data_IF_523349657952
#
_entry.id   IF_523349657952
#
_cell.length_a   1.000
_cell.length_b   1.000
_cell.length_c   1.000
_cell.angle_alpha   90.00
_cell.angle_beta   90.00
_cell.angle_gamma   90.00
#
_symmetry.space_group_name_H-M   'P 1'
#
loop_
_entity.id
_entity.type
_entity.pdbx_description
1 polymer ?
#
# COMPACT_ATOMS: atom_id res chain seq x y z
N UNK A 1 4.40 23.17 -3.55
CA UNK A 1 4.89 21.79 -3.95
C UNK A 1 4.31 21.91 -5.07
N UNK A 2 4.81 21.34 -5.93
CA UNK A 2 4.63 20.96 -7.26
C UNK A 2 4.93 19.08 -6.98
N UNK A 3 4.19 18.52 -7.71
CA UNK A 3 4.37 17.19 -7.39
C UNK A 3 4.83 16.63 -8.83
N UNK A 4 6.06 16.16 -8.31
CA UNK A 4 6.59 15.26 -9.60
C UNK A 4 6.06 14.13 -9.87
N UNK A 5 5.05 14.14 -11.04
CA UNK A 5 4.47 12.90 -10.99
C UNK A 5 5.48 11.53 -11.31
N UNK A 6 6.59 11.94 -11.79
CA UNK A 6 7.70 10.80 -11.80
C UNK A 6 7.91 10.38 -10.53
N UNK A 7 7.55 10.55 -9.57
CA UNK A 7 8.08 9.99 -7.91
C UNK A 7 6.83 9.51 -7.30
N UNK A 8 5.78 9.72 -7.58
CA UNK A 8 4.37 9.49 -7.31
C UNK A 8 3.56 7.74 -8.30
N UNK A 9 3.08 6.69 -7.36
CA UNK A 9 2.51 5.38 -7.95
C UNK A 9 1.16 6.45 -7.82
N UNK A 10 -0.01 6.13 -8.01
CA UNK A 10 -0.71 6.05 -8.37
C UNK A 10 -2.01 4.88 -7.72
N UNK A 11 -2.75 4.89 -7.20
CA UNK A 11 -3.80 3.89 -6.24
C UNK A 11 -5.05 3.91 -6.33
N UNK A 12 -5.61 3.19 -7.57
CA UNK A 12 -7.40 3.79 -7.73
C UNK A 12 -8.07 2.27 -7.33
N UNK A 13 -7.26 1.24 -6.59
CA UNK A 13 -8.25 0.32 -5.87
C UNK A 13 -8.50 0.45 -4.53
N UNK A 14 -10.25 0.79 -4.76
CA UNK A 14 -10.53 0.49 -3.03
C UNK A 14 -10.31 -0.42 -2.39
N UNK A 15 -9.54 -1.56 -2.11
CA UNK A 15 -9.22 -2.22 -1.34
C UNK A 15 -7.63 -1.62 -0.91
N UNK A 16 -7.11 -1.36 -1.65
CA UNK A 16 -5.47 -0.95 -1.61
C UNK A 16 -5.97 0.22 -1.05
N UNK A 17 -6.61 1.30 -1.06
CA UNK A 17 -7.09 2.83 -0.28
C UNK A 17 -7.39 2.50 0.74
N UNK A 18 -8.59 1.25 0.91
CA UNK A 18 -8.93 1.09 2.38
C UNK A 18 -7.65 0.46 3.68
N UNK A 19 -6.89 -0.61 2.70
CA UNK A 19 -5.77 -0.96 3.34
C UNK A 19 -5.16 0.25 3.84
N UNK A 20 -4.67 0.65 2.89
CA UNK A 20 -3.59 2.61 3.11
C UNK A 20 -4.14 3.37 4.31
N UNK A 21 -5.24 3.87 4.01
CA UNK A 21 -6.19 4.75 4.91
C UNK A 21 -6.07 4.00 6.84
N UNK A 22 -6.61 2.57 6.84
CA UNK A 22 -6.29 2.29 8.40
C UNK A 22 -5.02 2.15 8.84
N UNK A 23 -4.46 1.89 7.48
CA UNK A 23 -2.82 1.95 8.48
C UNK A 23 -2.45 3.38 8.80
N UNK A 24 -2.66 4.39 7.99
CA UNK A 24 -2.71 5.68 8.55
C UNK A 24 -3.52 6.01 9.61
N UNK A 25 -4.47 5.51 9.94
CA UNK A 25 -5.23 5.50 11.37
C UNK A 25 -4.75 4.97 12.82
N UNK A 26 -4.56 3.45 12.09
CA UNK A 26 -3.63 2.62 13.74
C UNK A 26 -2.66 3.13 13.78
N UNK A 27 -1.58 3.86 13.08
CA UNK A 27 -0.59 4.51 13.34
C UNK A 27 -0.58 6.06 13.99
N UNK A 28 -1.99 6.28 14.06
CA UNK A 28 -2.27 7.32 14.48
C UNK A 28 -1.50 8.56 13.84
N UNK A 29 -1.18 8.82 12.36
CA UNK A 29 -0.47 9.60 11.69
C UNK A 29 -0.79 11.41 12.03
N UNK A 30 -0.10 11.76 11.78
CA UNK A 30 -0.57 13.19 11.33
C UNK A 30 -0.67 13.88 9.91
N UNK A 31 -1.67 14.36 9.75
CA UNK A 31 -2.43 14.71 8.16
C UNK A 31 -1.90 16.18 7.81
N UNK A 32 -1.50 16.34 7.14
CA UNK A 32 -1.01 17.83 6.66
C UNK A 32 -2.53 18.02 6.00
N UNK A 33 -3.54 19.25 5.95
CA UNK A 33 -4.64 19.28 5.35
C UNK A 33 -4.56 20.87 4.67
N UNK A 34 -4.82 21.02 3.85
CA UNK A 34 -5.42 22.75 2.94
C UNK A 34 -6.28 22.75 1.56
N UNK A 35 -6.74 23.43 1.51
CA UNK A 35 -7.70 23.85 0.68
C UNK A 35 -7.32 25.22 0.13
N UNK A 36 -7.41 25.56 -1.28
CA UNK A 36 -7.27 26.17 -1.96
C UNK A 36 -8.54 27.04 -1.39
N UNK A 37 -9.13 28.17 -1.54
CA UNK A 37 -10.09 28.84 -1.89
C UNK A 37 -9.70 30.43 -2.62
N UNK A 38 -10.82 31.60 -2.63
CA UNK A 38 -10.74 32.32 -3.13
C UNK A 38 -9.87 33.53 -2.24
N UNK A 39 -10.10 33.37 -1.26
CA UNK A 39 -9.07 34.16 -0.24
C UNK A 39 -7.79 33.85 0.00
N UNK A 40 -7.50 32.78 -0.52
CA UNK A 40 -6.05 32.19 -0.55
C UNK A 40 -6.08 30.61 0.22
N UNK A 41 -4.67 30.48 0.92
CA UNK A 41 -4.37 28.67 1.27
C UNK A 41 -4.77 28.95 2.87
N UNK A 42 -5.69 27.58 3.22
CA UNK A 42 -6.42 27.32 4.31
C UNK A 42 -4.82 26.15 4.72
N UNK A 43 -4.75 25.93 5.60
CA UNK A 43 -3.52 24.95 6.11
C UNK A 43 -4.24 24.65 7.60
N UNK A 44 -4.51 23.28 7.54
CA UNK A 44 -5.02 22.99 8.70
C UNK A 44 -4.00 21.39 9.69
N UNK A 45 -3.65 20.65 10.52
CA UNK A 45 -3.51 19.93 10.60
C UNK A 45 -4.77 18.29 11.71
N UNK A 46 -4.60 17.33 11.07
CA UNK A 46 -5.44 16.46 11.34
C UNK A 46 -5.18 15.18 11.52
N UNK A 47 -5.85 14.50 12.28
CA UNK A 47 -5.57 13.15 12.20
C UNK A 47 -6.63 11.84 12.05
N UNK A 48 -7.34 11.10 11.29
CA UNK A 48 -7.70 9.78 11.01
C UNK A 48 -8.97 9.26 12.56
N UNK A 49 -9.94 9.70 12.71
CA UNK A 49 -10.72 9.16 13.91
C UNK A 49 -11.11 7.74 13.81
N UNK A 50 -12.36 7.69 12.72
CA UNK A 50 -12.62 6.80 12.63
C UNK A 50 -12.88 6.70 10.94
N UNK A 51 -12.78 5.37 10.41
CA UNK A 51 -13.27 4.97 9.19
C UNK A 51 -14.05 3.73 8.74
N UNK A 52 -15.81 4.29 8.10
CA UNK A 52 -16.53 3.72 8.15
C UNK A 52 -16.62 2.96 6.23
N UNK A 53 -16.31 1.95 6.62
CA UNK A 53 -15.86 1.47 5.21
C UNK A 53 -17.46 1.02 4.27
N UNK A 54 -18.33 0.69 5.13
CA UNK A 54 -19.92 0.55 4.45
C UNK A 54 -20.24 2.01 3.77
N UNK A 55 -20.12 2.76 4.28
CA UNK A 55 -20.55 4.24 3.92
C UNK A 55 -19.56 4.42 3.22
N UNK A 56 -18.46 4.39 3.33
CA UNK A 56 -16.88 4.78 2.22
C UNK A 56 -16.93 6.31 3.38
N UNK A 57 -17.17 6.97 4.48
CA UNK A 57 -17.17 7.93 4.87
C UNK A 57 -15.66 7.76 5.75
N UNK A 58 -14.86 9.10 6.27
CA UNK A 58 -13.45 9.09 7.13
C UNK A 58 -13.73 10.39 7.96
N UNK A 59 -13.82 9.70 9.40
CA UNK A 59 -14.06 11.08 10.13
C UNK A 59 -12.58 11.12 10.46
N UNK A 60 -12.60 12.78 10.12
CA UNK A 60 -11.24 13.53 10.79
C UNK A 60 -11.30 14.35 12.05
N UNK A 61 -10.19 14.02 12.86
CA UNK A 61 -9.95 14.94 13.98
C UNK A 61 -9.01 15.96 14.10
N UNK A 62 -9.70 17.51 13.97
CA UNK A 62 -8.67 18.66 13.70
C UNK A 62 -7.84 18.61 15.06
N UNK A 63 -6.48 18.67 14.98
CA UNK A 63 -5.58 19.35 15.92
C UNK A 63 -5.66 20.53 16.33
N UNK A 64 -5.78 21.38 15.00
CA UNK A 64 -6.09 23.07 14.90
C UNK A 64 -7.40 22.95 14.52
N UNK A 65 -8.37 23.36 15.58
CA UNK A 65 -9.65 23.52 15.51
C UNK A 65 -9.45 25.00 15.06
N UNK A 66 -9.14 25.99 15.01
CA UNK A 66 -9.16 27.43 14.54
C UNK A 66 -9.42 27.47 12.88
N UNK A 67 -8.36 26.47 12.33
CA UNK A 67 -7.81 26.75 11.07
C UNK A 67 -8.85 25.61 10.40
N UNK A 68 -9.26 24.61 11.23
CA UNK A 68 -10.27 23.49 10.23
C UNK A 68 -11.61 24.25 10.49
N UNK A 69 -12.35 25.03 11.15
CA UNK A 69 -13.27 25.87 10.99
C UNK A 69 -13.11 26.66 9.71
N UNK A 70 -12.15 27.02 9.06
CA UNK A 70 -11.84 28.56 8.04
C UNK A 70 -12.42 27.10 7.03
N UNK A 71 -11.91 25.44 6.88
CA UNK A 71 -12.89 24.78 5.58
C UNK A 71 -13.99 25.22 4.91
N UNK A 72 -13.94 25.28 3.69
CA UNK A 72 -15.19 25.24 3.36
C UNK A 72 -15.55 24.23 2.77
N UNK A 73 -16.63 23.50 2.84
CA UNK A 73 -17.56 22.56 2.28
C UNK A 73 -17.45 22.74 0.91
N UNK A 74 -17.33 21.30 0.22
CA UNK A 74 -17.66 21.34 -1.73
C UNK A 74 -16.96 21.66 -2.06
N UNK A 75 -15.55 22.30 -1.87
CA UNK A 75 -14.41 22.65 -2.32
C UNK A 75 -13.64 21.48 -1.91
N UNK A 76 -12.50 20.69 -3.04
CA UNK A 76 -11.63 20.03 -2.76
C UNK A 76 -10.57 20.58 -1.79
N UNK A 77 -10.36 19.48 -0.74
CA UNK A 77 -9.44 19.33 0.21
C UNK A 77 -7.63 18.55 0.00
N UNK A 78 -7.01 18.77 -0.13
CA UNK A 78 -6.06 18.17 -0.36
C UNK A 78 -5.20 17.35 0.86
N UNK A 79 -5.05 16.58 1.33
CA UNK A 79 -4.83 15.84 2.22
C UNK A 79 -2.94 15.09 2.07
N UNK A 80 -1.88 15.42 3.07
CA UNK A 80 -0.91 14.80 2.95
C UNK A 80 -0.36 14.12 4.42
N UNK A 81 -0.29 12.60 4.03
CA UNK A 81 0.50 12.13 5.48
C UNK A 81 1.80 12.11 4.76
N UNK A 82 3.20 12.39 5.75
CA UNK A 82 4.18 13.01 5.42
C UNK A 82 4.97 11.18 5.62
N UNK A 83 4.17 10.16 6.34
CA UNK A 83 5.11 8.85 6.38
C UNK A 83 4.13 8.51 5.60
N UNK A 84 5.00 7.90 4.55
CA UNK A 84 4.93 7.35 3.70
C UNK A 84 4.41 8.21 2.79
N UNK A 85 4.60 9.69 2.62
CA UNK A 85 4.27 10.26 1.68
C UNK A 85 3.27 10.58 0.62
N UNK A 86 1.83 10.07 1.16
CA UNK A 86 0.40 9.81 0.78
C UNK A 86 -0.11 11.12 0.60
N UNK A 87 -0.32 11.51 -0.57
CA UNK A 87 -1.34 12.29 -0.97
C UNK A 87 -2.61 12.17 -1.55
N UNK A 88 -3.67 12.64 -1.13
CA UNK A 88 -4.87 12.66 -2.11
C UNK A 88 -5.85 13.82 -1.89
N UNK A 89 -6.72 13.36 -2.38
CA UNK A 89 -7.85 14.61 -2.38
C UNK A 89 -9.15 14.24 -2.11
N UNK A 90 -9.73 15.04 -1.50
CA UNK A 90 -11.33 14.56 -0.91
C UNK A 90 -12.18 15.78 -0.88
N UNK A 91 -13.90 15.81 -0.82
CA UNK A 91 -14.21 16.69 0.00
C UNK A 91 -14.91 16.87 1.20
N UNK A 92 -15.31 17.69 1.75
CA UNK A 92 -16.14 17.65 2.89
C UNK A 92 -17.17 17.53 3.12
N UNK A 93 -17.99 16.12 3.41
CA UNK A 93 -19.40 15.73 3.10
C UNK A 93 -20.06 15.88 4.24
N UNK A 94 -19.96 16.50 5.81
CA UNK A 94 -20.25 16.90 6.99
C UNK A 94 -19.26 17.57 7.76
N UNK A 95 -19.92 18.34 8.59
CA UNK A 95 -19.67 18.82 10.10
C UNK A 95 -20.16 18.30 11.29
N UNK A 96 -19.58 18.10 12.28
CA UNK A 96 -20.02 17.55 13.18
C UNK A 96 -18.98 17.82 15.12
N UNK A 97 -19.31 18.40 15.96
CA UNK A 97 -19.25 18.35 17.09
C UNK A 97 -17.39 18.56 16.72
N UNK A 98 -16.97 19.56 15.80
CA UNK A 98 -15.23 19.72 16.11
C UNK A 98 -14.93 18.68 14.95
N UNK A 99 -15.10 17.83 14.71
CA UNK A 99 -14.66 16.78 13.47
C UNK A 99 -15.83 17.12 11.80
N UNK A 100 -15.13 16.88 10.90
CA UNK A 100 -15.38 16.75 10.02
C UNK A 100 -15.32 15.48 8.81
N UNK A 101 -16.52 15.11 8.52
CA UNK A 101 -16.48 13.93 8.03
C UNK A 101 -16.28 14.15 5.82
N UNK A 102 -15.57 13.19 5.33
CA UNK A 102 -14.89 13.07 4.20
C UNK A 102 -15.31 11.74 3.71
N UNK A 103 -15.75 11.60 1.98
CA UNK A 103 -15.67 10.69 1.25
C UNK A 103 -14.52 9.82 1.10
N UNK A 104 -14.16 8.78 1.41
CA UNK A 104 -13.21 7.93 0.80
C UNK A 104 -12.22 8.52 -0.36
N UNK A 105 -11.17 8.81 -0.67
CA UNK A 105 -10.34 9.01 -1.83
C UNK A 105 -10.63 8.28 -2.99
N UNK A 106 -10.82 8.50 -4.06
CA UNK A 106 -10.89 7.54 -5.21
C UNK A 106 -9.90 7.18 -5.68
N UNK A 107 -8.63 8.41 -5.49
CA UNK A 107 -7.01 8.10 -6.14
C UNK A 107 -6.43 8.40 -4.93
N UNK A 108 -5.58 7.58 -4.58
CA UNK A 108 -4.28 8.16 -3.59
C UNK A 108 -3.13 8.23 -4.62
N UNK A 109 -2.10 8.89 -3.95
CA UNK A 109 -0.50 8.91 -4.74
C UNK A 109 0.11 8.82 -3.20
N UNK A 110 0.97 8.05 -3.54
CA UNK A 110 2.15 7.38 -2.58
C UNK A 110 2.91 7.64 -3.29
N UNK A 111 4.73 8.24 -2.93
CA UNK A 111 6.01 8.23 -3.12
C UNK A 111 5.85 6.93 -3.36
N UNK A 112 6.96 6.82 -4.29
CA UNK A 112 7.80 5.65 -4.56
C UNK A 112 9.23 6.09 -3.75
N UNK A 113 9.10 5.39 -2.91
CA UNK A 113 10.33 4.69 -1.98
C UNK A 113 11.86 3.72 -2.62
N UNK A 114 11.07 2.91 -4.02
CA UNK A 114 12.33 2.13 -4.50
C UNK A 114 13.09 2.95 -5.54
N UNK A 115 14.38 2.71 -5.23
CA UNK A 115 15.55 3.88 -5.70
C UNK A 115 15.25 2.79 -7.50
N UNK A 116 14.81 1.87 -7.29
CA UNK A 116 14.79 0.76 -8.84
C UNK A 116 13.51 0.92 -8.84
N UNK A 117 12.95 0.49 -10.01
CA UNK A 117 11.55 0.31 -10.61
C UNK A 117 11.48 -1.20 -10.89
N UNK A 118 10.42 -1.86 -10.43
CA UNK A 118 10.34 -3.43 -11.18
C UNK A 118 9.36 -3.86 -12.17
N UNK A 119 10.34 -4.55 -12.92
CA UNK A 119 9.27 -4.97 -13.78
C UNK A 119 8.47 -5.60 -13.11
N UNK A 120 7.07 -5.33 -14.20
CA UNK A 120 5.91 -6.06 -13.76
C UNK A 120 5.83 -7.37 -15.10
N UNK A 121 5.25 -8.10 -14.43
CA UNK A 121 4.86 -9.37 -15.43
C UNK A 121 3.09 -9.70 -15.36
N UNK A 122 2.77 -9.07 -14.17
CA UNK A 122 1.26 -9.52 -13.60
C UNK A 122 0.68 -11.02 -13.27
N UNK A 123 -0.42 -11.14 -13.75
CA UNK A 123 -1.63 -12.38 -12.92
C UNK A 123 -1.29 -13.22 -13.99
N UNK A 124 -0.92 -12.98 -14.94
CA UNK A 124 -1.11 -13.52 -16.34
C UNK A 124 0.47 -14.25 -16.80
N UNK A 125 1.40 -14.21 -16.10
CA UNK A 125 2.38 -14.18 -16.06
C UNK A 125 2.87 -15.60 -16.18
N UNK A 126 3.78 -16.11 -17.19
CA UNK A 126 3.80 -17.64 -17.05
C UNK A 126 5.52 -17.68 -16.38
N UNK A 127 6.21 -16.43 -15.94
CA UNK A 127 7.37 -16.93 -14.80
C UNK A 127 6.84 -17.38 -13.15
N UNK A 128 7.87 -18.16 -12.92
CA UNK A 128 7.45 -19.17 -12.06
C UNK A 128 9.01 -19.44 -10.93
N UNK A 129 8.90 -19.52 -10.03
CA UNK A 129 10.21 -19.97 -8.92
C UNK A 129 9.69 -21.02 -7.83
N UNK A 130 10.96 -21.69 -7.60
CA UNK A 130 10.87 -22.94 -6.98
C UNK A 130 11.64 -22.33 -5.73
N UNK A 131 11.58 -22.43 -4.48
CA UNK A 131 11.87 -21.83 -3.31
C UNK A 131 11.96 -22.95 -2.07
N UNK A 132 12.88 -23.26 -1.40
CA UNK A 132 12.69 -23.87 0.30
C UNK A 132 13.32 -23.07 1.48
N UNK A 133 12.08 -23.15 2.60
CA UNK A 133 12.59 -22.29 3.49
C UNK A 133 13.50 -22.75 4.12
N UNK A 134 14.47 -21.91 5.05
CA UNK A 134 16.07 -21.91 5.20
C UNK A 134 15.65 -22.21 7.12
N UNK A 135 15.47 -23.21 7.47
CA UNK A 135 14.77 -23.41 8.90
C UNK A 135 14.48 -25.25 8.82
N UNK A 136 14.71 -25.96 10.73
CA UNK A 136 14.60 -26.67 10.75
C UNK A 136 13.86 -28.33 10.09
N UNK A 137 12.59 -27.46 9.30
CA UNK A 137 11.42 -28.17 9.34
C UNK A 137 11.48 -28.27 7.37
N UNK A 138 12.35 -26.97 6.95
CA UNK A 138 12.74 -27.03 5.40
C UNK A 138 11.50 -27.86 4.05
N UNK A 139 10.47 -26.93 4.24
CA UNK A 139 9.29 -26.42 3.14
C UNK A 139 10.30 -26.72 2.19
N UNK A 140 9.29 -27.19 1.27
CA UNK A 140 9.73 -26.86 -0.29
C UNK A 140 8.18 -25.66 -0.91
N UNK A 141 8.17 -25.03 -2.01
CA UNK A 141 7.21 -24.17 -2.47
C UNK A 141 7.17 -24.41 -3.83
N UNK A 142 7.02 -25.17 -4.76
CA UNK A 142 7.74 -25.33 -6.11
C UNK A 142 6.65 -24.78 -7.35
N UNK A 143 6.32 -23.92 -6.65
CA UNK A 143 5.67 -23.10 -7.92
C UNK A 143 4.49 -21.90 -7.60
N UNK A 144 5.84 -20.97 -7.22
CA UNK A 144 5.32 -19.55 -6.84
C UNK A 144 5.55 -18.65 -8.13
N UNK A 145 4.23 -18.13 -8.51
CA UNK A 145 3.84 -17.33 -9.51
C UNK A 145 5.22 -16.15 -9.74
N UNK A 146 5.90 -15.57 -10.28
CA UNK A 146 6.40 -14.11 -10.32
C UNK A 146 5.40 -12.96 -10.86
N UNK A 147 5.18 -11.90 -10.29
CA UNK A 147 4.45 -10.82 -10.68
C UNK A 147 5.02 -9.70 -10.77
N UNK A 148 6.11 -9.47 -10.08
CA UNK A 148 7.05 -8.47 -10.28
C UNK A 148 8.39 -8.76 -9.66
N UNK A 149 9.44 -8.41 -10.11
CA UNK A 149 10.81 -8.20 -10.17
C UNK A 149 11.86 -7.00 -10.27
N UNK A 150 13.09 -7.07 -9.16
CA UNK A 150 13.37 -5.94 -9.24
C UNK A 150 15.31 -6.64 -8.85
N UNK A 151 16.59 -6.07 -9.66
CA UNK A 151 17.22 -6.24 -8.96
C UNK A 151 16.86 -6.69 -7.20
N UNK A 152 16.53 -6.05 -6.74
CA UNK A 152 16.88 -6.52 -5.25
C UNK A 152 16.06 -7.21 -4.79
N UNK A 153 15.35 -7.89 -5.46
CA UNK A 153 13.74 -8.53 -4.77
C UNK A 153 12.95 -9.43 -5.75
N UNK A 154 12.18 -9.89 -5.44
CA UNK A 154 10.94 -10.68 -6.63
C UNK A 154 9.62 -10.42 -5.45
N UNK A 155 8.27 -9.98 -6.25
CA UNK A 155 6.94 -10.28 -5.71
C UNK A 155 6.23 -11.69 -6.91
N UNK A 156 5.76 -12.36 -5.77
CA UNK A 156 5.32 -13.69 -6.25
C UNK A 156 3.99 -14.18 -5.48
N UNK A 157 3.23 -14.34 -6.17
CA UNK A 157 1.85 -15.52 -5.60
C UNK A 157 1.97 -16.82 -5.46
N UNK A 158 1.69 -17.02 -4.11
CA UNK A 158 1.91 -18.51 -3.55
C UNK A 158 0.20 -19.09 -3.37
N UNK A 159 0.00 -20.24 -3.60
CA UNK A 159 -1.18 -20.99 -3.41
C UNK A 159 -1.83 -20.78 -1.19
N UNK A 160 -3.17 -20.45 -1.17
CA UNK A 160 -3.47 -20.17 0.11
C UNK A 160 -3.56 -21.40 0.79
N UNK A 161 -3.46 -22.63 0.47
CA UNK A 161 -2.79 -23.20 1.54
C UNK A 161 -1.60 -23.74 1.71
N UNK A 162 -0.41 -23.04 1.61
CA UNK A 162 1.03 -22.94 1.52
C UNK A 162 1.00 -21.72 2.92
N UNK A 163 0.19 -21.01 3.70
CA UNK A 163 -0.14 -19.69 4.54
C UNK A 163 0.85 -20.65 5.53
N UNK A 164 0.35 -21.52 5.94
CA UNK A 164 0.83 -21.80 7.76
C UNK A 164 2.54 -22.11 7.41
N UNK A 165 2.81 -22.35 6.21
CA UNK A 165 4.60 -22.60 5.66
C UNK A 165 5.64 -21.32 5.64
N UNK A 166 4.76 -20.13 5.13
CA UNK A 166 5.32 -18.83 5.13
C UNK A 166 5.01 -17.78 6.29
N UNK A 167 6.08 -16.84 6.97
CA UNK A 167 5.57 -16.19 7.44
C UNK A 167 6.52 -15.06 7.22
N UNK A 168 6.42 -13.71 7.53
CA UNK A 168 7.58 -12.51 7.59
C UNK A 168 8.87 -12.70 8.32
N UNK A 169 9.92 -12.35 8.04
CA UNK A 169 11.20 -12.66 8.21
C UNK A 169 11.75 -14.08 7.61
N UNK A 170 11.17 -15.01 7.35
CA UNK A 170 11.42 -16.29 7.11
C UNK A 170 12.51 -16.11 5.88
N UNK A 171 13.71 -16.97 6.09
CA UNK A 171 14.38 -16.69 4.98
C UNK A 171 14.28 -18.38 4.12
N UNK A 172 14.52 -17.86 2.77
CA UNK A 172 14.37 -18.82 1.62
C UNK A 172 15.72 -19.13 0.77
N UNK A 173 15.62 -20.17 0.47
CA UNK A 173 17.17 -19.85 -0.55
C UNK A 173 15.66 -20.45 -2.21
N UNK A 174 15.95 -19.85 -2.94
CA UNK A 174 15.09 -20.39 -4.36
C UNK A 174 16.00 -21.38 -5.17
N UNK A 175 15.68 -22.70 -5.52
CA UNK A 175 16.04 -23.74 -6.20
C UNK A 175 16.06 -23.60 -7.72
N UNK A 176 14.82 -23.15 -8.01
CA UNK A 176 14.73 -23.08 -9.68
C UNK A 176 13.87 -21.46 -9.56
N UNK A 177 14.02 -20.76 -11.05
CA UNK A 177 13.68 -19.29 -11.29
C UNK A 177 13.51 -19.45 -13.09
N UNK A 178 12.30 -18.98 -13.85
CA UNK A 178 12.39 -18.49 -14.85
C UNK A 178 12.89 -17.60 -15.33
N UNK A 179 13.11 -17.07 -14.44
CA UNK A 179 14.24 -15.37 -14.38
C UNK A 179 15.65 -15.64 -14.24
N UNK A 180 16.76 -15.62 -15.01
CA UNK A 180 18.02 -16.02 -14.77
C UNK A 180 18.52 -15.12 -14.03
N UNK A 181 19.80 -16.36 -13.32
CA UNK A 181 20.56 -15.87 -12.09
C UNK A 181 19.91 -15.43 -10.83
N UNK A 182 18.69 -16.00 -10.80
CA UNK A 182 17.88 -16.07 -9.31
C UNK A 182 18.34 -17.54 -8.39
N UNK A 183 18.76 -18.37 -9.29
CA UNK A 183 18.92 -19.76 -8.62
C UNK A 183 19.94 -20.12 -7.12
N UNK A 184 19.64 -20.68 -6.59
CA UNK A 184 20.45 -20.50 -5.26
C UNK A 184 20.86 -18.96 -4.55
N UNK A 185 19.75 -17.99 -4.89
CA UNK A 185 19.92 -16.90 -4.47
C UNK A 185 19.27 -17.04 -3.09
N UNK A 186 19.40 -16.36 -1.33
CA UNK A 186 18.93 -16.40 -0.48
C UNK A 186 18.35 -14.95 -0.64
N UNK A 187 16.91 -15.23 0.13
CA UNK A 187 16.11 -14.19 0.07
C UNK A 187 15.24 -14.55 1.39
N UNK A 188 15.01 -12.96 2.28
CA UNK A 188 14.07 -12.89 3.22
C UNK A 188 12.75 -12.31 2.45
N UNK A 189 11.41 -13.18 3.60
CA UNK A 189 10.27 -12.47 3.13
C UNK A 189 10.02 -11.49 4.06
N UNK A 190 9.08 -10.21 2.96
CA UNK A 190 9.12 -8.84 4.02
C UNK A 190 7.38 -8.13 3.69
N UNK A 191 6.96 -9.00 3.17
CA UNK A 191 5.63 -8.90 2.47
C UNK A 191 4.96 -10.42 2.65
N UNK A 192 3.65 -10.22 2.88
CA UNK A 192 2.42 -11.19 2.81
C UNK A 192 0.99 -10.39 2.59
N UNK A 193 0.52 -10.20 2.01
CA UNK A 193 -0.70 -10.00 1.40
C UNK A 193 -1.58 -10.59 0.79
N UNK A 194 -2.97 -10.60 1.14
CA UNK A 194 -3.73 -11.71 0.02
C UNK A 194 -4.31 -10.85 -1.02
N UNK A 195 -4.00 -11.77 -1.90
CA UNK A 195 -4.50 -11.41 -3.25
C UNK A 195 -5.66 -12.29 -3.80
N UNK A 196 -6.65 -11.53 -4.69
CA UNK A 196 -7.82 -12.30 -5.04
C UNK A 196 -8.16 -12.05 -6.82
N UNK A 197 -7.87 -12.73 -7.73
CA UNK A 197 -8.13 -12.82 -9.11
C UNK A 197 -9.36 -12.18 -9.18
N UNK A 198 -10.04 -11.01 -9.18
CA UNK A 198 -11.01 -10.54 -9.50
C UNK A 198 -12.50 -11.55 -10.43
N UNK A 199 -11.38 -11.96 -12.02
CA UNK A 199 -12.16 -12.98 -13.05
C UNK A 199 -12.04 -14.41 -12.31
N UNK A 200 -11.26 -14.72 -12.00
CA UNK A 200 -11.98 -16.53 -11.37
C UNK A 200 -12.19 -16.74 -10.25
N UNK A 201 -12.21 -15.35 -8.81
CA UNK A 201 -12.31 -15.38 -7.81
C UNK A 201 -11.41 -16.27 -6.78
N UNK A 202 -10.33 -16.84 -7.33
CA UNK A 202 -9.05 -17.51 -6.51
C UNK A 202 -8.09 -16.28 -5.66
N UNK A 203 -7.56 -17.01 -4.68
CA UNK A 203 -7.07 -16.55 -3.78
C UNK A 203 -5.93 -16.57 -3.58
N UNK A 204 -5.15 -15.92 -3.84
CA UNK A 204 -3.86 -16.17 -3.63
C UNK A 204 -3.22 -15.14 -2.42
N UNK A 205 -2.00 -15.77 -1.78
CA UNK A 205 -0.47 -14.84 -1.10
C UNK A 205 -0.05 -13.92 -1.88
N UNK A 206 0.10 -12.81 -1.87
CA UNK A 206 1.01 -12.41 -2.85
C UNK A 206 2.28 -12.09 -1.57
N UNK A 207 3.81 -12.52 -1.77
CA UNK A 207 4.49 -12.62 -1.24
C UNK A 207 5.50 -11.55 -1.45
N UNK A 208 6.17 -11.02 -1.11
CA UNK A 208 7.27 -10.13 -1.49
C UNK A 208 8.87 -10.66 -0.54
N UNK A 209 9.53 -10.73 -1.40
CA UNK A 209 10.37 -10.90 -1.14
C UNK A 209 12.23 -10.53 -1.21
N UNK A 210 12.55 -9.87 -0.52
CA UNK A 210 14.28 -8.93 -0.32
C UNK A 210 15.56 -10.38 -0.53
N UNK A 211 16.34 -10.20 -1.42
CA UNK A 211 17.48 -10.68 -1.82
C UNK A 211 18.57 -10.53 -0.41
N UNK A 212 19.17 -11.28 0.05
CA UNK A 212 20.01 -11.05 0.94
C UNK A 212 21.57 -10.57 -0.14
N UNK A 213 22.20 -9.67 0.15
CA UNK A 213 23.15 -9.17 -0.50
C UNK A 213 24.63 -10.32 0.58
N UNK A 214 25.51 -10.86 -0.44
CA UNK A 214 26.56 -11.50 0.18
C UNK A 214 27.68 -11.16 0.56
#
# INVERSE_FOLDING_TARGET
>A
MEIDDELYVSINSRNDIRTLLTNIQKESYVIKVWQKTDLGRILTIVRIDSIDFTTGEILLKPLDMKNAKMLEPDIPIYFYAARRKVIFKAVVSKRAKGRFLISSPEEVKVEEMRRTPRKQYGYRSYQTLAFATVDKFSFEIPDAQIIDASEHGIGMLIRMNDKSKIHKGLKIKILSSTLPGQEGVLAIIRNITTATNFLTGDKHLRVGVEFVEE
#
